data_IF_024686871380
#
_entry.id   IF_024686871380
#
_cell.length_a   1.000
_cell.length_b   1.000
_cell.length_c   1.000
_cell.angle_alpha   90.00
_cell.angle_beta   90.00
_cell.angle_gamma   90.00
#
_symmetry.space_group_name_H-M   'P 1'
#
loop_
_entity.id
_entity.type
_entity.pdbx_description
1 polymer ?
#
# COMPACT_ATOMS: atom_id res chain seq x y z
N UNK A 1 34.07 2.49 1.82
CA UNK A 1 32.56 2.87 2.16
C UNK A 1 31.49 2.46 1.01
N UNK A 2 30.94 1.44 1.60
CA UNK A 2 29.70 0.96 0.09
C UNK A 2 28.64 2.11 0.65
N UNK A 3 27.91 2.29 -0.19
CA UNK A 3 27.14 2.96 -0.53
C UNK A 3 26.03 1.85 -0.37
N UNK A 4 25.17 1.27 0.22
CA UNK A 4 23.96 0.37 0.26
C UNK A 4 22.76 1.40 -0.67
N UNK A 5 22.45 1.25 -1.74
CA UNK A 5 21.00 1.69 -2.75
C UNK A 5 20.48 0.73 -2.30
N UNK A 6 19.35 1.40 -1.16
CA UNK A 6 17.85 0.75 -0.75
C UNK A 6 17.28 1.37 -2.45
N UNK A 7 17.47 0.17 -3.32
CA UNK A 7 16.39 -0.26 -4.17
C UNK A 7 15.10 -0.99 -3.62
N UNK A 8 14.51 0.07 -3.62
CA UNK A 8 12.50 -0.01 -3.16
C UNK A 8 12.51 -0.99 -4.11
N UNK A 9 11.85 -2.33 -3.92
CA UNK A 9 11.07 -3.17 -4.84
C UNK A 9 10.03 -2.75 -5.49
N UNK A 10 9.32 -2.03 -5.12
CA UNK A 10 8.12 -1.17 -5.74
C UNK A 10 8.78 -0.11 -6.62
N UNK A 11 8.24 -0.26 -8.12
CA UNK A 11 8.34 1.00 -9.09
C UNK A 11 8.08 1.93 -8.26
N UNK A 12 8.64 2.69 -8.12
CA UNK A 12 8.10 4.36 -7.69
C UNK A 12 6.81 4.58 -8.67
N UNK A 13 5.63 4.50 -8.16
CA UNK A 13 4.08 5.32 -8.99
C UNK A 13 4.61 4.77 -10.08
N UNK A 14 3.56 3.37 -10.24
CA UNK A 14 3.53 3.04 -11.58
C UNK A 14 3.56 4.55 -12.49
N UNK A 15 4.02 4.87 -13.47
CA UNK A 15 4.14 5.80 -14.84
C UNK A 15 3.59 4.96 -15.54
N UNK A 16 2.62 4.93 -15.70
CA UNK A 16 1.50 4.90 -16.81
C UNK A 16 2.04 5.11 -18.27
N UNK A 17 2.81 4.87 -18.99
CA UNK A 17 3.47 5.82 -20.25
C UNK A 17 2.26 6.37 -20.92
N UNK A 18 2.81 7.99 -20.57
CA UNK A 18 1.55 8.77 -20.80
C UNK A 18 0.80 9.85 -20.04
N UNK A 19 0.36 9.05 -18.64
CA UNK A 19 -0.16 9.90 -18.03
C UNK A 19 0.82 10.98 -17.58
N UNK A 20 -0.09 12.86 -17.84
CA UNK A 20 0.58 13.27 -16.88
C UNK A 20 0.81 13.22 -15.65
N UNK A 21 1.89 13.68 -15.13
CA UNK A 21 1.69 13.78 -13.60
C UNK A 21 1.30 14.21 -12.89
N UNK A 22 -0.13 13.72 -11.79
CA UNK A 22 -0.71 13.92 -11.35
C UNK A 22 -0.06 13.87 -9.90
N UNK A 23 1.01 14.67 -9.71
CA UNK A 23 1.12 14.60 -7.86
C UNK A 23 0.10 14.11 -6.87
N UNK A 24 -1.17 14.53 -6.99
CA UNK A 24 -1.95 14.48 -5.54
C UNK A 24 -2.25 12.93 -6.40
N UNK A 25 -2.91 12.01 -7.31
CA UNK A 25 -2.93 11.18 -7.33
C UNK A 25 -1.73 10.19 -7.05
N UNK A 26 -0.97 10.32 -7.51
CA UNK A 26 0.46 9.90 -7.30
C UNK A 26 1.10 9.86 -5.27
N UNK A 27 0.13 10.44 -4.64
CA UNK A 27 0.36 11.01 -3.03
C UNK A 27 -0.37 9.67 -2.59
N UNK A 28 -1.74 9.78 -3.54
CA UNK A 28 -2.80 8.55 -2.95
C UNK A 28 -2.58 7.18 -3.18
N UNK A 29 -2.02 6.72 -4.32
CA UNK A 29 -1.00 5.74 -4.64
C UNK A 29 -0.02 4.65 -3.66
N UNK A 30 0.68 6.50 -3.22
CA UNK A 30 1.81 6.08 -2.32
C UNK A 30 1.58 5.42 -0.93
N UNK A 31 0.57 6.48 -0.47
CA UNK A 31 -0.80 6.03 0.40
C UNK A 31 -0.59 4.42 0.92
N UNK A 32 -1.65 4.35 -0.31
CA UNK A 32 -1.99 2.76 -0.82
C UNK A 32 -0.72 1.91 -0.33
N UNK A 33 0.32 2.07 -1.12
CA UNK A 33 1.23 1.35 -0.88
C UNK A 33 1.66 0.88 0.56
N UNK A 34 2.14 2.53 1.13
CA UNK A 34 2.87 2.25 2.72
C UNK A 34 1.80 1.15 3.35
N UNK A 35 0.29 1.83 3.61
CA UNK A 35 -0.55 0.98 4.18
C UNK A 35 -0.61 -0.73 3.78
N UNK A 36 -0.50 -0.85 2.69
CA UNK A 36 -0.07 -2.38 2.42
C UNK A 36 0.85 -2.63 2.88
N UNK A 37 2.00 -2.38 2.72
CA UNK A 37 3.32 -2.82 3.36
C UNK A 37 3.37 -2.78 5.23
N UNK A 38 2.41 -2.02 5.85
CA UNK A 38 1.88 -1.85 6.91
C UNK A 38 1.32 -3.20 7.29
N UNK A 39 0.31 -3.75 6.36
CA UNK A 39 -0.78 -4.95 6.77
C UNK A 39 0.18 -6.37 6.57
N UNK A 40 1.07 -6.36 5.73
CA UNK A 40 1.87 -7.30 5.29
C UNK A 40 3.04 -7.58 6.53
N UNK A 41 3.14 -6.80 7.30
CA UNK A 41 4.53 -6.75 8.17
C UNK A 41 5.96 -6.37 7.44
N UNK A 42 6.40 -5.86 6.22
CA UNK A 42 7.29 -5.28 5.21
C UNK A 42 8.09 -4.84 6.69
N UNK A 43 7.81 -4.00 7.45
CA UNK A 43 8.39 -2.88 8.38
C UNK A 43 9.48 -2.95 8.59
N UNK A 44 10.56 -2.93 7.84
CA UNK A 44 11.87 -3.91 8.00
C UNK A 44 12.73 -2.40 9.49
N UNK A 45 12.28 -1.23 9.40
CA UNK A 45 12.81 0.01 10.32
C UNK A 45 12.45 0.21 11.38
N UNK A 46 10.88 -0.24 12.06
CA UNK A 46 10.59 0.32 12.77
C UNK A 46 9.60 -0.84 13.80
N UNK A 47 10.06 -1.55 14.61
CA UNK A 47 9.23 -2.25 15.89
C UNK A 47 8.26 -1.29 16.86
N UNK A 48 8.70 -0.09 16.12
CA UNK A 48 7.95 0.65 17.56
C UNK A 48 6.79 1.45 17.05
N UNK A 49 6.53 1.45 15.46
CA UNK A 49 4.94 2.44 15.41
C UNK A 49 4.04 1.14 15.26
N UNK A 50 3.50 0.71 16.48
CA UNK A 50 2.25 -0.66 16.32
C UNK A 50 1.15 -0.13 16.03
N UNK A 51 0.70 0.76 15.10
CA UNK A 51 -0.47 -0.41 14.77
C UNK A 51 -0.31 -2.09 14.34
N UNK A 52 -0.70 -2.71 15.29
CA UNK A 52 -0.21 -4.22 15.40
C UNK A 52 -0.53 -4.17 13.82
N UNK A 53 0.09 -5.52 12.64
CA UNK A 53 -0.85 -6.00 11.99
C UNK A 53 -1.75 -6.47 11.50
N UNK A 54 -2.55 -7.13 12.46
CA UNK A 54 -4.25 -6.87 12.77
C UNK A 54 -4.78 -5.47 11.94
N UNK A 55 -4.67 -4.57 12.82
CA UNK A 55 -5.60 -3.06 12.21
C UNK A 55 -5.18 -2.38 11.25
N UNK A 56 -3.53 -2.69 10.44
CA UNK A 56 -3.74 -2.49 8.97
C UNK A 56 -4.19 -3.34 7.91
N UNK A 57 -4.41 -4.47 8.45
CA UNK A 57 -5.51 -5.37 7.45
C UNK A 57 -6.48 -4.95 7.81
N UNK A 58 -7.14 -4.45 8.86
CA UNK A 58 -8.72 -4.02 8.82
C UNK A 58 -8.99 -3.11 7.93
N UNK A 59 -7.83 -2.54 7.87
CA UNK A 59 -8.18 -0.91 7.03
C UNK A 59 -8.26 -1.53 5.36
N UNK A 60 -7.66 -2.64 5.11
CA UNK A 60 -8.49 -3.38 4.17
C UNK A 60 -9.92 -3.96 3.70
N UNK A 61 -9.61 -4.49 4.78
CA UNK A 61 -10.35 -6.07 4.87
C UNK A 61 -12.15 -5.82 5.01
N UNK A 62 -12.28 -4.61 6.11
CA UNK A 62 -13.24 -3.84 6.68
C UNK A 62 -14.16 -3.22 5.83
N UNK A 63 -15.25 -3.03 5.92
CA UNK A 63 -16.08 -1.83 5.26
C UNK A 63 -15.24 -0.39 5.73
N UNK A 64 -14.66 0.46 5.08
CA UNK A 64 -13.96 1.31 5.56
C UNK A 64 -14.01 2.65 4.49
N UNK A 65 -14.81 3.73 5.08
CA UNK A 65 -15.47 5.28 3.82
C UNK A 65 -13.73 5.67 4.10
N UNK A 66 -12.73 5.76 4.35
CA UNK A 66 -11.37 6.40 4.15
C UNK A 66 -10.75 5.86 3.42
N UNK A 67 -10.92 4.32 3.49
CA UNK A 67 -10.08 3.66 2.41
C UNK A 67 -10.75 3.94 0.87
N UNK A 68 -12.03 3.83 1.44
CA UNK A 68 -13.02 3.93 -0.55
C UNK A 68 -12.59 5.13 -1.00
N UNK A 69 -12.09 6.22 0.04
CA UNK A 69 -12.24 7.56 -0.77
C UNK A 69 -10.82 7.90 -0.88
N UNK A 70 -9.77 7.02 -0.35
CA UNK A 70 -8.61 6.74 -0.79
C UNK A 70 -7.99 6.35 -2.17
N UNK A 71 -8.98 5.17 -2.13
CA UNK A 71 -8.64 4.69 -3.40
C UNK A 71 -9.36 5.35 -4.69
N UNK A 72 -10.31 5.94 -4.14
CA UNK A 72 -10.68 6.97 -5.44
C UNK A 72 -10.06 7.96 -5.78
N UNK A 73 -9.28 8.88 -4.69
CA UNK A 73 -8.01 10.01 -5.12
C UNK A 73 -7.41 8.85 -5.95
N UNK A 74 -6.67 8.16 -5.64
CA UNK A 74 -5.62 7.20 -6.28
C UNK A 74 -6.46 6.81 -7.62
N UNK A 75 -7.73 7.26 -8.47
CA UNK A 75 -8.03 6.86 -9.14
C UNK A 75 -8.21 5.14 -9.32
N UNK A 76 -8.40 4.65 -8.28
CA UNK A 76 -8.88 3.35 -8.28
C UNK A 76 -10.33 2.79 -7.62
N UNK A 77 -10.69 1.77 -8.30
CA UNK A 77 -11.58 1.15 -7.49
C UNK A 77 -11.78 0.32 -6.06
N UNK A 78 -12.05 1.15 -5.37
CA UNK A 78 -12.14 0.57 -4.03
C UNK A 78 -12.22 -1.52 -3.77
N UNK A 79 -13.41 -1.69 -4.01
CA UNK A 79 -13.70 -3.12 -3.97
C UNK A 79 -12.73 -3.93 -5.17
N UNK A 80 -11.67 -3.39 -6.07
CA UNK A 80 -11.09 -4.02 -6.78
C UNK A 80 -9.72 -3.76 -5.93
N UNK A 81 -9.35 -3.05 -5.48
CA UNK A 81 -8.38 -2.59 -4.31
C UNK A 81 -8.24 -3.59 -3.58
N UNK A 82 -9.32 -3.68 -2.51
CA UNK A 82 -9.78 -4.85 -1.72
C UNK A 82 -9.22 -6.19 -1.81
N UNK A 83 -10.35 -6.04 -2.96
CA UNK A 83 -10.16 -8.12 -3.35
C UNK A 83 -8.64 -8.44 -3.67
N UNK A 84 -7.99 -7.66 -4.49
CA UNK A 84 -6.03 -7.87 -4.71
C UNK A 84 -5.86 -7.64 -3.03
N UNK A 85 -5.62 -7.01 -2.41
CA UNK A 85 -5.38 -6.97 -0.77
C UNK A 85 -5.39 -8.00 -0.27
N UNK A 86 -6.73 -8.18 0.09
CA UNK A 86 -7.37 -9.31 0.63
C UNK A 86 -6.61 -10.80 0.25
N UNK A 87 -6.17 -10.84 -1.12
CA UNK A 87 -5.49 -12.23 -1.88
C UNK A 87 -4.20 -11.92 -0.96
N UNK A 88 -3.77 -11.10 -1.64
CA UNK A 88 -2.06 -11.02 -0.89
C UNK A 88 -2.21 -11.40 0.21
N UNK A 89 -2.57 -10.73 1.10
CA UNK A 89 -2.10 -10.54 2.46
C UNK A 89 -2.59 -11.73 3.02
N UNK A 90 -3.51 -12.84 2.58
CA UNK A 90 -3.71 -14.15 2.74
C UNK A 90 -2.68 -15.07 2.22
N UNK A 91 -1.76 -14.93 1.18
CA UNK A 91 -0.55 -15.66 0.34
C UNK A 91 0.41 -14.95 1.65
N UNK A 92 0.93 -14.23 1.92
CA UNK A 92 1.70 -13.65 2.99
C UNK A 92 1.40 -14.07 4.66
N UNK A 93 0.33 -14.64 4.70
CA UNK A 93 -0.07 -15.05 6.11
C UNK A 93 0.44 -16.81 6.10
N UNK A 94 0.45 -17.68 4.67
CA UNK A 94 1.01 -19.19 4.62
C UNK A 94 2.28 -19.27 4.07
N UNK A 95 3.36 -18.03 4.00
CA UNK A 95 4.30 -18.50 3.37
C UNK A 95 5.60 -17.70 4.56
#
# INVERSE_FOLDING_TARGET
>A
MAKLQIQSVFPKAVNILGEKKDPCRSLWRNVLIVALEDAVGRHWRNKNFGMGIESAQRYFLEPNRDFALVCHYAGFDHEYVRMKARKFIKENKNG
#
